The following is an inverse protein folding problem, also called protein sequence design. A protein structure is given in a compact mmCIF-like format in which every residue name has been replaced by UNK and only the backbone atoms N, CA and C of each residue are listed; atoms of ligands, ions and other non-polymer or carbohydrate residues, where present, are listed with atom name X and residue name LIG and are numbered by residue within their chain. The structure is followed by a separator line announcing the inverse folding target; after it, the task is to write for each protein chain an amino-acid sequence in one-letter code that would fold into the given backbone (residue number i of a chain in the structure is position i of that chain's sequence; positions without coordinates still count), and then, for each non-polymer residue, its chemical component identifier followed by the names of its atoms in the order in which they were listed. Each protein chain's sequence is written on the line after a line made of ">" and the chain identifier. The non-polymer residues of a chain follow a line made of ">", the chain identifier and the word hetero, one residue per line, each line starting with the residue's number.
data_IF_583223257306
#
_entry.id   IF_583223257306
#
_cell.length_a   1.000
_cell.length_b   1.000
_cell.length_c   1.000
_cell.angle_alpha   90.00
_cell.angle_beta   90.00
_cell.angle_gamma   90.00
#
_symmetry.space_group_name_H-M   'P 1'
#
loop_
_entity.id
_entity.type
_entity.pdbx_description
1 polymer ?
#
# COMPACT_ATOMS: atom_id res chain seq x y z
N UNK A 1 3.69 24.31 -20.04
CA UNK A 1 2.69 22.73 -20.26
C UNK A 1 2.54 23.27 -22.19
N UNK A 2 2.62 22.89 -22.80
CA UNK A 2 2.45 23.32 -24.55
C UNK A 2 1.27 22.24 -24.45
N UNK A 3 0.14 22.72 -24.31
CA UNK A 3 -1.10 22.54 -24.56
C UNK A 3 -1.10 21.67 -26.11
N UNK A 4 -0.68 22.10 -26.95
CA UNK A 4 -0.99 22.25 -28.64
C UNK A 4 -0.25 20.87 -29.02
N UNK A 5 1.51 20.39 -28.32
CA UNK A 5 1.82 19.51 -28.70
C UNK A 5 0.88 17.92 -27.45
N UNK A 6 0.08 18.55 -26.89
CA UNK A 6 -0.90 17.16 -26.06
C UNK A 6 -1.93 17.14 -26.61
N UNK A 7 -2.70 18.01 -27.43
CA UNK A 7 -3.62 18.16 -28.00
C UNK A 7 -3.52 16.72 -29.33
N UNK A 8 -2.19 17.46 -29.90
CA UNK A 8 -1.90 16.37 -31.22
C UNK A 8 -1.50 14.79 -30.41
N UNK A 9 -1.58 14.62 -29.53
CA UNK A 9 -1.70 13.31 -28.60
C UNK A 9 -2.79 12.52 -28.50
N UNK A 10 -3.92 13.49 -27.66
CA UNK A 10 -5.20 13.02 -27.59
C UNK A 10 -5.99 13.04 -29.47
N UNK A 11 -5.49 13.47 -30.15
CA UNK A 11 -6.33 13.76 -31.77
C UNK A 11 -5.63 12.05 -32.37
N UNK A 12 -4.47 11.85 -32.30
CA UNK A 12 -4.02 10.60 -32.20
C UNK A 12 -4.55 9.67 -31.78
N UNK A 13 -4.85 9.37 -30.29
CA UNK A 13 -5.67 8.39 -29.77
C UNK A 13 -7.42 8.55 -30.45
N UNK A 14 -7.69 10.16 -31.20
CA UNK A 14 -9.34 10.47 -31.39
C UNK A 14 -9.23 9.43 -32.70
N UNK A 15 -7.97 9.24 -33.79
CA UNK A 15 -7.83 8.89 -34.85
C UNK A 15 -8.03 7.21 -34.75
N UNK A 16 -7.59 6.87 -33.78
CA UNK A 16 -7.22 4.91 -33.80
C UNK A 16 -8.85 5.21 -33.68
N UNK A 17 -9.77 5.68 -32.30
CA UNK A 17 -11.62 5.21 -32.25
C UNK A 17 -12.26 5.40 -33.51
N UNK A 18 -11.94 6.39 -34.74
CA UNK A 18 -12.28 6.54 -35.47
C UNK A 18 -11.64 5.51 -36.74
N UNK A 19 -10.37 4.79 -36.84
CA UNK A 19 -10.62 3.78 -37.65
C UNK A 19 -11.33 2.32 -37.05
N UNK A 20 -11.48 2.43 -35.70
CA UNK A 20 -12.20 1.14 -35.09
C UNK A 20 -14.04 1.42 -35.43
N UNK A 21 -14.30 2.74 -36.08
CA UNK A 21 -15.32 2.62 -36.11
C UNK A 21 -16.70 3.26 -35.10
N UNK A 22 -15.55 3.90 -33.95
CA UNK A 22 -16.40 4.35 -32.74
C UNK A 22 -16.26 6.02 -32.74
N UNK A 23 -17.01 6.60 -32.13
CA UNK A 23 -16.85 8.19 -31.35
C UNK A 23 -15.49 8.56 -31.61
N UNK A 24 -14.45 9.27 -32.61
CA UNK A 24 -13.24 9.77 -32.62
C UNK A 24 -13.03 10.66 -31.25
N UNK A 25 -13.02 10.21 -29.81
CA UNK A 25 -12.33 10.77 -28.73
C UNK A 25 -11.43 10.58 -27.81
N UNK A 26 -10.29 11.36 -27.79
CA UNK A 26 -9.38 10.99 -27.29
C UNK A 26 -9.28 11.65 -25.99
N UNK A 27 -7.99 11.44 -25.21
CA UNK A 27 -7.57 11.72 -23.60
C UNK A 27 -6.18 11.09 -23.57
N UNK A 28 -6.02 12.04 -22.56
CA UNK A 28 -4.81 11.78 -22.05
C UNK A 28 -4.50 12.58 -20.59
N UNK A 29 -4.08 11.66 -19.40
CA UNK A 29 -3.60 12.57 -18.06
C UNK A 29 -2.58 12.54 -18.14
N UNK A 30 -2.28 14.10 -17.46
CA UNK A 30 -0.96 14.60 -17.90
C UNK A 30 -0.54 14.70 -16.38
N UNK A 31 0.94 14.35 -15.41
CA UNK A 31 1.26 14.89 -14.22
C UNK A 31 2.83 14.65 -14.20
N UNK A 32 3.18 15.81 -13.34
CA UNK A 32 4.56 16.35 -13.42
C UNK A 32 5.08 16.22 -14.97
N UNK A 33 4.75 16.96 -16.05
CA UNK A 33 4.63 17.19 -17.48
C UNK A 33 5.05 15.73 -18.10
N UNK A 34 4.62 14.77 -17.42
CA UNK A 34 4.61 13.33 -17.86
C UNK A 34 3.67 12.51 -18.33
N UNK A 35 3.06 12.06 -19.36
CA UNK A 35 1.91 11.21 -19.64
C UNK A 35 1.65 10.12 -19.14
N UNK A 36 0.72 10.02 -17.75
CA UNK A 36 0.65 8.91 -17.20
C UNK A 36 -0.45 7.52 -17.63
N UNK A 37 -1.33 8.33 -18.67
CA UNK A 37 -2.24 7.36 -18.93
C UNK A 37 -2.94 8.28 -20.38
N UNK A 38 -3.39 6.80 -21.26
CA UNK A 38 -4.01 7.20 -22.78
C UNK A 38 -5.20 6.35 -22.84
N UNK A 39 -5.87 7.10 -23.25
CA UNK A 39 -7.27 6.54 -23.88
C UNK A 39 -8.06 7.19 -25.01
N UNK A 40 -9.00 5.88 -25.44
CA UNK A 40 -9.69 6.41 -26.64
C UNK A 40 -11.22 5.74 -26.62
N UNK A 41 -12.00 6.01 -27.36
CA UNK A 41 -13.60 5.84 -26.99
C UNK A 41 -13.86 4.22 -27.42
N UNK A 42 -14.29 3.18 -26.48
CA UNK A 42 -14.63 1.80 -27.35
C UNK A 42 -15.75 1.25 -26.86
N UNK A 43 -16.71 2.06 -26.80
CA UNK A 43 -17.84 2.03 -26.47
C UNK A 43 -18.39 0.33 -27.42
N UNK A 44 -18.32 0.22 -28.65
CA UNK A 44 -18.69 -0.44 -29.50
C UNK A 44 -18.03 -1.76 -29.32
N UNK A 45 -17.03 -1.41 -29.15
CA UNK A 45 -15.80 -2.51 -29.71
C UNK A 45 -15.81 -3.84 -27.82
N UNK A 46 -16.20 -3.38 -26.79
CA UNK A 46 -16.72 -3.64 -25.25
C UNK A 46 -17.95 -3.95 -25.30
N UNK A 47 -18.71 -3.86 -26.20
CA UNK A 47 -19.58 -3.57 -25.71
C UNK A 47 -20.57 -2.79 -24.35
N UNK A 48 -19.77 -2.17 -24.28
CA UNK A 48 -20.33 -1.43 -22.76
C UNK A 48 -19.79 0.42 -22.60
N UNK A 49 -21.51 0.93 -22.60
CA UNK A 49 -21.62 2.06 -22.81
C UNK A 49 -20.65 3.08 -21.73
N UNK A 50 -19.90 2.60 -20.73
CA UNK A 50 -18.96 3.26 -20.17
C UNK A 50 -17.70 3.21 -20.51
N UNK A 51 -17.56 2.66 -21.30
CA UNK A 51 -16.00 2.85 -21.86
C UNK A 51 -15.39 3.74 -22.76
N UNK A 52 -15.62 5.12 -22.23
CA UNK A 52 -15.43 6.57 -23.19
C UNK A 52 -13.76 6.94 -23.07
N UNK A 53 -13.17 7.79 -23.42
CA UNK A 53 -11.63 8.22 -23.65
C UNK A 53 -11.30 8.14 -22.16
N UNK A 54 -11.88 8.78 -21.23
CA UNK A 54 -11.13 9.44 -19.94
C UNK A 54 -11.40 7.93 -19.30
N UNK A 55 -12.77 7.25 -19.15
CA UNK A 55 -12.81 6.41 -18.44
C UNK A 55 -11.89 5.22 -18.26
N UNK A 56 -11.22 4.56 -19.88
CA UNK A 56 -10.33 4.26 -20.19
C UNK A 56 -8.58 4.77 -19.75
N UNK A 57 -8.40 6.05 -19.25
CA UNK A 57 -7.75 6.82 -19.15
C UNK A 57 -7.42 6.36 -17.81
N UNK A 58 -8.86 6.30 -16.88
CA UNK A 58 -8.59 6.62 -15.30
C UNK A 58 -8.17 4.79 -14.83
N UNK A 59 -8.91 3.90 -15.63
CA UNK A 59 -8.72 2.29 -15.50
C UNK A 59 -7.24 2.21 -15.67
N UNK A 60 -6.26 3.21 -16.39
CA UNK A 60 -4.60 3.02 -16.43
C UNK A 60 -3.82 3.45 -14.95
N UNK A 61 -4.83 4.37 -14.79
CA UNK A 61 -3.84 5.43 -13.27
C UNK A 61 -4.53 4.26 -12.20
N UNK A 62 -5.35 4.01 -12.35
CA UNK A 62 -5.91 3.46 -10.91
C UNK A 62 -5.02 2.08 -10.92
N UNK A 63 -4.47 1.54 -11.86
CA UNK A 63 -3.34 0.22 -11.36
C UNK A 63 -2.48 0.82 -10.79
N UNK A 64 -2.78 1.46 -9.56
CA UNK A 64 -1.83 1.71 -8.61
C UNK A 64 -1.47 0.29 -7.49
N UNK A 65 0.13 -0.10 -7.68
CA UNK A 65 0.48 -1.28 -6.76
C UNK A 65 1.02 -0.55 -5.63
N UNK A 66 0.21 -1.56 -4.69
CA UNK A 66 1.03 -0.76 -2.88
C UNK A 66 1.91 -1.60 -2.49
N UNK A 67 3.42 -1.27 -2.68
CA UNK A 67 4.45 -2.51 -1.89
C UNK A 67 5.03 -1.88 -0.71
N UNK A 68 4.94 -2.97 0.17
CA UNK A 68 5.31 -2.43 1.54
C UNK A 68 6.20 -4.03 2.29
N UNK A 69 6.92 -2.94 2.80
CA UNK A 69 7.88 -4.20 3.87
C UNK A 69 7.21 -5.18 4.52
N UNK A 70 5.99 -4.68 5.46
CA UNK A 70 5.57 -5.08 6.20
C UNK A 70 3.76 -5.86 5.80
N UNK A 71 3.57 -6.97 6.18
CA UNK A 71 1.79 -6.82 6.06
C UNK A 71 1.09 -5.81 6.55
N UNK A 72 -0.05 -4.62 5.51
CA UNK A 72 -0.63 -4.09 6.46
C UNK A 72 -1.52 -4.15 6.75
N UNK A 73 -1.58 -3.19 8.59
CA UNK A 73 -2.79 -3.64 8.98
C UNK A 73 -3.99 -3.42 8.52
N UNK A 74 -4.90 -4.07 9.46
CA UNK A 74 -6.24 -3.84 9.50
C UNK A 74 -6.91 -2.47 9.01
N UNK A 75 -6.46 -1.86 10.07
CA UNK A 75 -6.41 -0.34 9.56
C UNK A 75 -6.51 0.40 8.08
N UNK A 76 -4.81 0.12 7.42
CA UNK A 76 -4.32 0.57 6.32
C UNK A 76 -4.97 -0.16 5.39
N UNK A 77 -4.80 -1.48 5.49
CA UNK A 77 -5.87 -2.71 4.58
C UNK A 77 -7.18 -2.01 4.15
N UNK A 78 -8.25 -1.50 5.33
CA UNK A 78 -9.57 -0.77 4.84
C UNK A 78 -9.68 0.41 3.78
N UNK A 79 -8.27 0.88 4.55
CA UNK A 79 -7.99 1.97 4.04
C UNK A 79 -7.68 2.24 2.51
N UNK A 80 -7.31 1.82 1.77
CA UNK A 80 -6.43 0.95 0.68
C UNK A 80 -7.61 0.35 -0.40
N UNK A 81 -8.54 -0.10 0.15
CA UNK A 81 -9.77 -0.88 -0.28
C UNK A 81 -10.97 0.19 -0.80
N UNK A 82 -11.01 1.14 -0.04
CA UNK A 82 -11.68 2.18 0.29
C UNK A 82 -11.11 3.42 -1.23
N UNK A 83 -9.86 3.38 -0.97
CA UNK A 83 -9.15 3.94 -2.05
C UNK A 83 -9.09 3.07 -3.85
N UNK A 84 -9.64 2.17 -3.69
CA UNK A 84 -9.84 0.91 -4.90
C UNK A 84 -8.45 0.36 -5.20
N UNK A 85 -7.34 0.21 -4.35
CA UNK A 85 -6.59 -0.17 -4.75
C UNK A 85 -6.58 -1.68 -5.64
N UNK A 86 -6.48 -2.07 -6.73
CA UNK A 86 -6.13 -3.45 -7.43
C UNK A 86 -4.81 -4.44 -6.96
N UNK A 87 -3.73 -3.68 -5.95
CA UNK A 87 -2.77 -5.12 -6.07
C UNK A 87 -2.00 -4.49 -4.55
N UNK A 88 -1.94 -5.25 -3.94
CA UNK A 88 -0.94 -5.38 -2.91
C UNK A 88 0.09 -6.34 -2.52
N UNK A 89 1.29 -5.82 -2.61
CA UNK A 89 2.81 -6.33 -2.38
C UNK A 89 3.29 -6.26 -1.03
N UNK A 90 3.43 -7.57 -0.52
CA UNK A 90 4.21 -6.92 0.76
C UNK A 90 5.19 -8.43 1.23
N UNK A 91 6.31 -7.55 2.05
CA UNK A 91 7.35 -8.92 2.38
C UNK A 91 7.03 -9.45 3.47
N UNK A 92 7.01 -9.04 4.40
CA UNK A 92 6.86 -10.29 5.80
C UNK A 92 5.56 -9.94 5.94
N UNK A 93 5.04 -10.87 7.02
CA UNK A 93 3.82 -10.76 7.49
C UNK A 93 3.72 -10.35 8.89
N UNK A 94 2.27 -9.51 9.31
CA UNK A 94 2.39 -8.51 10.36
C UNK A 94 1.18 -9.62 11.02
N UNK A 95 2.07 -10.37 12.38
CA UNK A 95 1.50 -11.22 13.41
C UNK A 95 0.54 -10.53 14.07
N UNK A 96 1.02 -9.62 14.39
CA UNK A 96 -0.15 -9.24 15.58
C UNK A 96 -1.33 -7.73 15.05
N UNK A 97 -1.17 -7.30 13.73
CA UNK A 97 -2.34 -6.50 13.38
C UNK A 97 -2.42 -6.81 11.77
N UNK A 98 -1.91 -7.70 11.19
CA UNK A 98 -1.74 -8.29 9.78
C UNK A 98 -3.40 -8.27 9.18
N UNK A 99 -4.38 -6.79 8.29
CA UNK A 99 -5.45 -6.97 7.62
C UNK A 99 -5.36 -7.57 6.38
N UNK A 100 -4.43 -8.55 5.60
CA UNK A 100 -4.41 -8.98 4.89
C UNK A 100 -5.03 -10.55 4.84
N UNK A 101 -4.44 -11.37 5.60
CA UNK A 101 -4.27 -12.79 6.16
C UNK A 101 -4.19 -13.08 7.39
N UNK A 102 -2.74 -12.12 8.40
CA UNK A 102 -2.03 -13.18 9.11
C UNK A 102 -3.11 -12.94 10.68
N UNK A 103 -3.79 -11.76 10.68
CA UNK A 103 -4.91 -11.25 12.07
C UNK A 103 -6.53 -11.45 11.48
N UNK A 104 -7.34 -10.49 10.64
CA UNK A 104 -7.90 -10.34 9.91
C UNK A 104 -7.98 -10.24 8.42
N UNK A 105 -8.72 -10.70 7.69
CA UNK A 105 -8.71 -10.97 6.56
C UNK A 105 -9.83 -9.68 5.77
N UNK A 106 -9.54 -8.31 5.86
CA UNK A 106 -10.10 -7.51 5.74
C UNK A 106 -10.74 -7.59 4.66
N UNK A 107 -9.75 -7.63 3.01
CA UNK A 107 -10.98 -7.87 1.76
C UNK A 107 -11.90 -8.78 1.89
N UNK A 108 -12.35 -9.67 2.96
CA UNK A 108 -13.48 -10.84 2.56
C UNK A 108 -14.54 -9.71 3.08
N UNK A 109 -14.58 -8.65 3.89
CA UNK A 109 -15.61 -7.84 3.87
C UNK A 109 -16.56 -6.92 2.88
N UNK A 110 -15.17 -6.69 2.10
CA UNK A 110 -15.30 -6.19 0.60
C UNK A 110 -16.03 -6.93 -0.43
N UNK A 111 -16.44 -6.18 -1.45
CA UNK A 111 -16.63 -7.38 -2.51
C UNK A 111 -15.70 -6.79 -3.16
N UNK A 112 -14.24 -7.15 -2.96
CA UNK A 112 -13.30 -6.49 -3.41
C UNK A 112 -12.23 -7.47 -4.39
N UNK A 113 -12.17 -7.37 -5.60
CA UNK A 113 -11.24 -8.07 -6.40
C UNK A 113 -9.63 -7.97 -6.22
N UNK A 114 -9.07 -7.70 -5.01
CA UNK A 114 -7.79 -7.17 -4.70
C UNK A 114 -7.00 -8.34 -4.92
N UNK A 115 -5.51 -8.17 -5.67
CA UNK A 115 -4.48 -8.81 -5.88
C UNK A 115 -4.35 -8.67 -4.52
N UNK A 116 -3.17 -9.85 -3.24
CA UNK A 116 -3.05 -9.68 -2.34
C UNK A 116 -1.49 -10.70 -2.92
N UNK A 117 -0.39 -10.11 -2.82
CA UNK A 117 1.24 -10.91 -2.85
C UNK A 117 1.46 -10.77 -1.65
N UNK A 118 1.91 -11.97 -1.07
CA UNK A 118 3.21 -11.99 0.31
C UNK A 118 4.21 -12.19 0.47
N UNK A 119 5.34 -12.39 1.25
CA UNK A 119 6.31 -13.30 1.26
C UNK A 119 7.58 -12.36 0.30
N UNK A 120 7.44 -11.31 -0.37
CA UNK A 120 8.48 -10.88 -1.41
C UNK A 120 9.59 -10.26 -0.89
N UNK A 121 10.85 -10.93 -0.51
CA UNK A 121 11.77 -10.71 0.14
C UNK A 121 11.52 -10.52 1.94
N UNK A 122 10.60 -11.47 1.99
CA UNK A 122 10.39 -11.71 3.50
C UNK A 122 10.92 -11.40 4.85
N UNK A 123 12.18 -12.09 4.69
CA UNK A 123 13.40 -12.17 5.80
C UNK A 123 14.04 -11.22 5.82
N UNK A 124 14.49 -10.36 4.51
CA UNK A 124 15.33 -9.37 4.62
C UNK A 124 14.47 -8.16 5.32
N UNK A 125 12.62 -8.18 4.89
CA UNK A 125 11.81 -7.18 5.62
C UNK A 125 11.34 -7.38 7.25
N UNK A 126 11.06 -8.78 7.77
CA UNK A 126 11.56 -9.10 9.08
C UNK A 126 12.80 -8.61 9.58
N UNK A 127 13.79 -9.24 9.18
CA UNK A 127 15.24 -8.69 9.79
C UNK A 127 15.18 -7.84 10.06
N UNK A 128 14.96 -6.49 9.11
CA UNK A 128 15.26 -5.18 9.70
C UNK A 128 14.18 -4.77 10.61
N UNK A 129 12.62 -5.03 10.94
CA UNK A 129 11.80 -5.22 11.86
C UNK A 129 12.47 -5.82 13.48
N UNK A 130 12.90 -6.77 13.45
CA UNK A 130 13.65 -7.12 14.20
C UNK A 130 14.82 -6.53 15.01
N UNK A 131 15.47 -5.71 13.73
CA UNK A 131 16.91 -4.93 14.08
C UNK A 131 16.43 -3.47 14.94
N UNK A 132 15.35 -3.32 14.57
CA UNK A 132 14.68 -2.06 15.01
C UNK A 132 14.25 -2.37 16.80
N UNK A 133 13.40 -3.89 16.67
CA UNK A 133 13.00 -3.85 18.25
C UNK A 133 14.16 -4.49 18.79
N UNK A 134 15.02 -4.64 18.86
CA UNK A 134 16.65 -4.68 19.68
C UNK A 134 17.11 -3.24 19.58
N UNK A 135 16.74 -2.16 19.08
CA UNK A 135 17.32 -0.86 19.74
C UNK A 135 16.40 0.07 20.55
N UNK A 136 16.61 0.61 21.34
CA UNK A 136 16.14 1.31 22.31
C UNK A 136 15.18 2.80 21.59
N UNK A 137 14.16 3.00 21.82
CA UNK A 137 13.19 4.20 21.07
C UNK A 137 14.36 5.59 21.59
N UNK A 138 14.74 6.36 21.07
CA UNK A 138 15.55 7.37 21.53
C UNK A 138 14.71 8.13 21.79
N UNK A 139 12.68 8.07 21.83
CA UNK A 139 11.85 9.11 21.60
C UNK A 139 10.72 8.41 23.28
N UNK A 140 11.36 7.60 23.22
CA UNK A 140 10.85 7.14 25.12
C UNK A 140 11.54 8.25 26.01
N UNK A 141 10.64 8.45 27.48
CA UNK A 141 10.76 9.42 28.13
C UNK A 141 11.41 8.61 29.05
N UNK A 142 12.81 8.76 29.78
CA UNK A 142 13.35 8.15 30.49
C UNK A 142 12.43 7.37 31.26
N UNK A 143 13.56 6.53 31.45
CA UNK A 143 12.41 5.53 32.64
C UNK A 143 12.63 5.94 33.98
N UNK A 144 11.21 6.31 34.48
CA UNK A 144 11.17 6.81 36.27
C UNK A 144 11.57 5.43 37.20
N UNK A 145 11.61 4.71 36.45
CA UNK A 145 12.31 3.14 37.64
C UNK A 145 13.44 3.61 38.24
N UNK A 146 13.20 3.92 39.40
CA UNK A 146 14.18 3.86 40.50
C UNK A 146 15.43 3.09 40.30
N UNK A 147 16.67 3.11 40.08
CA UNK A 147 17.54 2.48 40.14
C UNK A 147 18.17 2.60 41.54
N UNK A 148 18.11 1.17 42.28
CA UNK A 148 18.30 0.90 43.86
C UNK A 148 17.44 0.46 45.28
N UNK A 149 18.06 -0.85 44.64
CA UNK A 149 17.40 -1.25 45.51
C UNK A 149 19.12 -2.09 46.19
N UNK A 150 19.46 -1.32 46.71
CA UNK A 150 20.45 -1.89 47.55
C UNK A 150 20.98 -3.08 48.35
N UNK A 151 21.17 -4.32 48.02
CA UNK A 151 21.41 -5.32 49.13
C UNK A 151 22.50 -5.28 49.92
N UNK A 152 22.41 -4.74 51.18
CA UNK A 152 23.00 -4.76 51.78
C UNK A 152 23.26 -6.25 52.66
N UNK A 153 23.83 -6.89 52.43
CA UNK A 153 24.45 -7.90 53.66
C UNK A 153 24.49 -7.34 54.85
N UNK A 154 23.97 -8.44 55.75
CA UNK A 154 24.43 -8.65 57.22
C UNK A 154 24.25 -9.95 57.43
N UNK A 155 26.20 -10.32 57.84
CA UNK A 155 26.39 -11.09 58.91
C UNK A 155 25.83 -11.27 59.99
N UNK A 156 25.72 -12.79 60.41
CA UNK A 156 25.76 -12.85 61.90
C UNK A 156 25.60 -12.48 62.90
N UNK A 157 24.58 -13.31 63.74
CA UNK A 157 25.22 -13.55 64.83
C UNK A 157 24.26 -14.67 65.61
N UNK A 158 24.31 -16.01 65.98
CA UNK A 158 24.56 -17.21 66.82
C UNK A 158 23.82 -16.32 68.21
N UNK A 159 22.44 -17.57 68.32
CA UNK A 159 22.68 -17.38 69.97
C UNK A 159 21.77 -18.66 70.37
N UNK A 160 22.45 -19.37 70.90
CA UNK A 160 21.21 -20.42 71.43
C UNK A 160 20.82 -20.12 72.61
N UNK A 161 19.64 -21.68 73.06
CA UNK A 161 19.23 -22.21 74.19
C UNK A 161 17.13 -21.17 74.35
N UNK A 162 16.45 -22.06 74.26
CA UNK A 162 16.35 -23.17 75.62
C UNK A 162 15.25 -24.05 75.02
#
# INVERSE_FOLDING_TARGET
>A
MDTSAWMDVALQKAEESLKAGEVPVGCLFIYNNQVIATGNNTVNETCNATRHAEINCIDQVLKFYVIVTVEPCIMCMSALLQLQIRSIVYGCANDRFGGCISVLEVPKFYDSKIMIQGNIKGEKAMRLLQDFYKGVNPNAPESKVKKGRNTKGTSSTHTENK
#
